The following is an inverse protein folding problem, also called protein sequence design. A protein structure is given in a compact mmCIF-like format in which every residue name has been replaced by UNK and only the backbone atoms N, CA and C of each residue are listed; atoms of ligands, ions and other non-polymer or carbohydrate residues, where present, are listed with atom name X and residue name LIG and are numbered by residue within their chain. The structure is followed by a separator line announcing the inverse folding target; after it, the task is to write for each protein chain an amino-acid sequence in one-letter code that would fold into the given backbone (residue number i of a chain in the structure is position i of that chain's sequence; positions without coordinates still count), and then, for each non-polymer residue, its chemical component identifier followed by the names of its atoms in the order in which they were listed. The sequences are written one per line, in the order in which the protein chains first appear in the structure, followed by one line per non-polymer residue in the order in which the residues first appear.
data_IF_373760790177
#
_entry.id   IF_373760790177
#
_cell.length_a   1.000
_cell.length_b   1.000
_cell.length_c   1.000
_cell.angle_alpha   90.00
_cell.angle_beta   90.00
_cell.angle_gamma   90.00
#
_symmetry.space_group_name_H-M   'P 1'
#
loop_
_entity.id
_entity.type
_entity.pdbx_description
1 polymer ?
#
# COMPACT_ATOMS: atom_id res chain seq x y z
N UNK A 1 3.34 -4.66 -67.62
CA UNK A 1 4.13 -5.18 -65.80
C UNK A 1 3.38 -4.13 -64.94
N UNK A 2 2.73 -4.13 -64.45
CA UNK A 2 1.92 -3.30 -63.01
C UNK A 2 2.79 -4.54 -61.97
N UNK A 3 3.97 -3.68 -60.97
CA UNK A 3 4.28 -4.54 -60.19
C UNK A 3 3.32 -4.13 -58.78
N UNK A 4 2.28 -4.70 -58.46
CA UNK A 4 1.40 -4.60 -57.41
C UNK A 4 2.39 -4.63 -55.93
N UNK A 5 2.93 -3.46 -55.47
CA UNK A 5 3.35 -3.89 -53.84
C UNK A 5 2.29 -3.65 -53.12
N UNK A 6 1.55 -4.71 -52.42
CA UNK A 6 0.70 -4.50 -51.79
C UNK A 6 1.57 -4.83 -50.10
N UNK A 7 1.06 -3.34 -49.66
CA UNK A 7 1.49 -2.92 -48.26
C UNK A 7 0.66 -3.37 -47.06
N UNK A 8 1.24 -3.94 -46.38
CA UNK A 8 0.33 -5.02 -45.44
C UNK A 8 0.57 -3.97 -44.28
N UNK A 9 -0.16 -3.39 -43.29
CA UNK A 9 0.03 -2.67 -41.93
C UNK A 9 -0.43 -3.45 -40.79
N UNK A 10 0.86 -3.75 -39.89
CA UNK A 10 0.70 -4.49 -39.13
C UNK A 10 0.53 -3.84 -37.61
N UNK A 11 -0.40 -3.09 -36.80
CA UNK A 11 -0.10 -2.49 -35.88
C UNK A 11 0.24 -3.46 -34.55
N UNK A 12 0.91 -3.70 -34.07
CA UNK A 12 1.06 -4.30 -32.79
C UNK A 12 1.11 -2.91 -31.79
N UNK A 13 -0.12 -3.69 -30.54
CA UNK A 13 -0.05 -2.53 -29.46
C UNK A 13 0.85 -2.34 -28.26
N UNK A 14 2.03 -2.24 -28.75
CA UNK A 14 3.36 -2.20 -27.88
C UNK A 14 4.09 -1.27 -28.89
N UNK A 15 4.01 -0.28 -28.43
CA UNK A 15 4.94 1.12 -28.68
C UNK A 15 6.05 0.93 -29.89
N UNK A 16 5.87 0.38 -31.08
CA UNK A 16 6.89 0.47 -32.40
C UNK A 16 6.19 0.08 -33.44
N UNK A 17 5.53 1.34 -34.19
CA UNK A 17 5.54 1.35 -35.46
C UNK A 17 6.30 0.76 -36.79
N UNK A 18 6.25 -0.82 -36.93
CA UNK A 18 6.91 -1.29 -38.02
C UNK A 18 6.43 -1.36 -39.66
N UNK A 19 6.97 -0.35 -40.61
CA UNK A 19 6.58 -0.78 -41.80
C UNK A 19 7.16 -2.00 -42.63
N UNK A 20 6.52 -3.08 -42.59
CA UNK A 20 7.24 -4.63 -43.50
C UNK A 20 6.99 -4.11 -44.77
N UNK A 21 8.46 -4.27 -45.69
CA UNK A 21 8.69 -4.39 -46.91
C UNK A 21 8.65 -5.69 -47.69
N UNK A 22 7.82 -6.37 -48.10
CA UNK A 22 8.14 -7.72 -48.50
C UNK A 22 9.64 -7.96 -49.33
N UNK A 23 10.28 -7.53 -49.49
CA UNK A 23 11.59 -7.45 -50.48
C UNK A 23 12.53 -8.17 -49.88
N UNK A 24 12.93 -7.59 -48.31
CA UNK A 24 13.67 -7.73 -47.11
C UNK A 24 13.31 -8.80 -46.15
N UNK A 25 13.44 -10.33 -46.60
CA UNK A 25 13.56 -11.05 -45.69
C UNK A 25 14.63 -11.86 -44.87
N UNK A 26 15.70 -11.09 -45.29
CA UNK A 26 17.12 -11.16 -44.54
C UNK A 26 17.69 -10.04 -44.15
N UNK A 27 17.03 -10.47 -41.94
CA UNK A 27 17.92 -9.51 -41.13
C UNK A 27 17.01 -8.84 -40.27
N UNK A 28 15.85 -9.48 -40.04
CA UNK A 28 15.37 -9.21 -38.84
C UNK A 28 15.96 -9.74 -37.54
N UNK A 29 17.32 -9.20 -37.02
CA UNK A 29 17.78 -9.48 -36.10
C UNK A 29 16.51 -9.53 -35.03
N UNK A 30 15.98 -10.59 -34.40
CA UNK A 30 14.76 -10.58 -33.13
C UNK A 30 15.92 -10.13 -32.69
N UNK A 31 15.10 -8.50 -32.19
CA UNK A 31 15.59 -8.00 -30.82
C UNK A 31 15.45 -9.36 -29.70
N UNK A 32 16.04 -9.75 -28.87
CA UNK A 32 16.03 -11.03 -28.06
C UNK A 32 15.45 -10.03 -26.94
N UNK A 33 13.85 -9.28 -26.42
CA UNK A 33 13.05 -9.03 -25.44
C UNK A 33 14.02 -9.58 -24.45
N UNK A 34 15.06 -9.01 -23.48
CA UNK A 34 15.46 -9.10 -22.90
C UNK A 34 14.32 -9.21 -21.82
N UNK A 35 14.54 -10.92 -20.96
CA UNK A 35 13.71 -11.09 -20.17
C UNK A 35 13.61 -10.05 -18.94
N UNK A 36 12.05 -9.31 -18.86
CA UNK A 36 11.80 -8.44 -17.95
C UNK A 36 11.88 -8.99 -16.67
N UNK A 37 12.82 -8.05 -16.06
CA UNK A 37 13.20 -8.78 -14.74
C UNK A 37 12.26 -8.13 -13.80
N UNK A 38 11.65 -7.02 -14.45
CA UNK A 38 10.91 -5.76 -13.11
C UNK A 38 9.68 -5.86 -13.86
N UNK A 39 8.66 -5.86 -12.36
CA UNK A 39 7.08 -5.61 -13.25
C UNK A 39 6.43 -4.50 -12.25
N UNK A 40 5.83 -4.00 -12.52
CA UNK A 40 5.12 -2.82 -11.95
C UNK A 40 3.35 -3.12 -11.83
N UNK A 41 2.89 -3.14 -10.35
CA UNK A 41 2.09 -3.73 -10.52
C UNK A 41 1.16 -2.12 -9.63
N UNK A 42 -0.30 -2.77 -9.76
CA UNK A 42 -1.15 -1.54 -9.10
C UNK A 42 -1.46 -2.18 -7.58
N UNK A 43 -1.29 -1.60 -6.57
CA UNK A 43 -1.66 -2.67 -5.08
C UNK A 43 -2.62 -1.61 -3.78
N UNK A 44 -3.83 -2.39 -4.04
CA UNK A 44 -4.30 -2.35 -3.02
C UNK A 44 -4.73 -2.79 -1.64
N UNK A 45 -4.49 -2.24 -0.50
CA UNK A 45 -4.99 -2.80 0.90
C UNK A 45 -6.00 -2.10 1.75
N UNK A 46 -6.78 -3.00 2.31
CA UNK A 46 -7.91 -2.36 3.45
C UNK A 46 -7.82 -3.33 4.12
N UNK A 47 -8.09 -2.72 5.64
CA UNK A 47 -8.53 -3.26 6.88
C UNK A 47 -8.26 -2.95 8.19
N UNK A 48 -8.31 -3.76 8.77
CA UNK A 48 -8.50 -3.16 10.50
C UNK A 48 -6.90 -2.44 11.30
N UNK A 49 -7.24 -1.10 11.66
CA UNK A 49 -6.31 -0.38 12.47
C UNK A 49 -6.73 0.11 13.86
N UNK A 50 -5.91 -0.34 14.67
CA UNK A 50 -5.82 -0.10 16.01
C UNK A 50 -4.43 -0.13 16.44
N UNK A 51 -3.87 0.04 17.65
CA UNK A 51 -3.12 0.99 18.54
C UNK A 51 -2.28 0.33 19.27
N UNK A 52 -0.99 -0.04 19.62
CA UNK A 52 -0.28 -0.71 20.96
C UNK A 52 0.52 0.44 21.55
N UNK A 53 0.24 0.28 22.77
CA UNK A 53 0.99 0.91 24.28
C UNK A 53 1.46 -0.20 25.14
N UNK A 54 2.83 -0.09 24.97
CA UNK A 54 3.63 -1.08 25.74
C UNK A 54 3.72 -2.61 25.60
N UNK A 55 3.54 -2.66 23.74
CA UNK A 55 2.83 -4.24 23.22
C UNK A 55 1.36 -4.84 23.51
N UNK A 56 0.86 -4.12 24.20
CA UNK A 56 -0.46 -4.32 23.99
C UNK A 56 -1.39 -3.50 22.65
N UNK A 57 -1.97 -4.20 22.85
CA UNK A 57 -2.92 -3.81 21.80
C UNK A 57 -4.51 -3.29 22.64
N UNK A 58 -4.81 -1.81 22.54
CA UNK A 58 -5.40 -0.85 23.25
C UNK A 58 -7.22 -0.88 22.37
N UNK A 59 -7.56 -1.92 22.54
CA UNK A 59 -9.33 -2.27 22.15
C UNK A 59 -10.54 -1.77 23.58
N UNK A 60 -9.92 -1.66 24.51
CA UNK A 60 -10.89 -0.63 25.41
C UNK A 60 -10.46 0.85 24.87
N UNK A 61 -9.98 1.24 24.48
CA UNK A 61 -9.69 2.39 24.34
C UNK A 61 -9.92 3.00 22.48
N UNK A 62 -9.95 1.67 21.11
CA UNK A 62 -10.27 2.08 20.41
C UNK A 62 -11.29 1.12 19.48
N UNK A 63 -12.47 1.52 18.66
CA UNK A 63 -13.52 0.54 18.32
C UNK A 63 -12.58 0.00 17.35
N UNK A 64 -12.47 -1.32 17.59
CA UNK A 64 -11.76 -2.24 16.70
C UNK A 64 -12.46 -2.32 15.22
N UNK A 65 -13.62 -2.94 15.56
CA UNK A 65 -14.88 -2.81 14.24
C UNK A 65 -14.70 -1.11 13.74
N UNK A 66 -14.21 -0.52 14.22
CA UNK A 66 -14.33 0.92 13.45
C UNK A 66 -13.45 1.21 12.96
N UNK A 67 -11.98 1.12 13.51
CA UNK A 67 -11.01 1.79 12.91
C UNK A 67 -10.48 1.33 11.87
N UNK A 68 -9.97 1.69 10.49
CA UNK A 68 -9.91 1.29 9.93
C UNK A 68 -8.26 1.70 8.78
N UNK A 69 -7.93 0.55 8.10
CA UNK A 69 -6.53 1.40 7.18
C UNK A 69 -6.89 1.14 5.81
N UNK A 70 -6.80 2.34 5.03
CA UNK A 70 -6.65 1.79 3.51
C UNK A 70 -5.04 2.12 2.76
N UNK A 71 -4.42 1.14 1.48
CA UNK A 71 -3.44 2.05 0.73
C UNK A 71 -3.69 1.74 -0.06
N UNK A 72 -3.30 2.43 -0.92
CA UNK A 72 -3.07 2.32 -2.74
C UNK A 72 -1.79 3.30 -3.02
N UNK A 73 -1.35 2.06 -4.23
CA UNK A 73 -0.54 2.87 -4.92
C UNK A 73 0.20 2.01 -6.37
N UNK A 74 1.87 1.99 -6.45
CA UNK A 74 2.43 1.34 -7.68
C UNK A 74 3.25 1.08 -6.77
N UNK A 75 3.55 -0.73 -7.04
CA UNK A 75 5.15 -0.84 -6.59
C UNK A 75 5.35 -1.60 -7.58
N UNK A 76 7.05 -1.72 -7.92
CA UNK A 76 7.87 -2.24 -8.78
C UNK A 76 8.25 -3.81 -8.40
N UNK A 77 7.72 -4.54 -9.00
CA UNK A 77 8.83 -6.07 -8.67
C UNK A 77 9.74 -6.49 -8.98
N UNK A 78 11.08 -6.29 -9.09
CA UNK A 78 12.14 -6.92 -9.39
C UNK A 78 13.06 -7.98 -8.93
N UNK A 79 12.97 -8.96 -9.64
CA UNK A 79 13.42 -10.66 -10.10
C UNK A 79 14.85 -10.38 -9.22
N UNK A 80 15.91 -10.71 -8.03
CA UNK A 80 16.64 -10.81 -7.89
C UNK A 80 18.26 -11.70 -8.70
N UNK A 81 17.44 -12.90 -8.20
CA UNK A 81 17.86 -14.01 -9.09
C UNK A 81 17.86 -14.09 -10.33
N UNK A 82 18.88 -14.51 -11.32
CA UNK A 82 19.03 -14.71 -13.05
C UNK A 82 17.84 -15.46 -13.58
N UNK A 83 18.33 -17.29 -13.08
CA UNK A 83 17.78 -17.98 -13.12
C UNK A 83 16.53 -18.89 -12.32
N UNK A 84 16.10 -17.76 -11.28
CA UNK A 84 14.92 -18.23 -10.32
C UNK A 84 14.51 -17.40 -10.21
N UNK A 85 12.95 -17.68 -9.74
CA UNK A 85 11.83 -16.43 -10.08
C UNK A 85 11.69 -16.69 -8.03
N UNK A 86 12.53 -17.50 -7.17
CA UNK A 86 11.78 -17.36 -5.82
C UNK A 86 11.95 -15.74 -5.17
N UNK A 87 13.33 -15.29 -5.44
CA UNK A 87 13.60 -13.71 -4.90
C UNK A 87 12.95 -12.94 -5.61
N UNK A 88 12.27 -12.04 -4.86
CA UNK A 88 11.81 -10.48 -5.77
C UNK A 88 12.09 -9.32 -4.20
N UNK A 89 12.82 -8.19 -5.20
CA UNK A 89 12.90 -6.75 -4.50
C UNK A 89 11.89 -6.22 -5.13
N UNK A 90 10.86 -6.07 -3.85
CA UNK A 90 9.78 -5.17 -3.89
C UNK A 90 9.53 -3.79 -3.29
N UNK A 91 9.19 -2.93 -4.33
CA UNK A 91 9.25 -1.25 -3.71
C UNK A 91 8.70 -0.87 -4.90
N UNK A 92 8.10 0.65 -3.82
CA UNK A 92 7.12 1.26 -4.70
C UNK A 92 6.89 2.79 -3.94
N UNK A 93 5.49 3.29 -4.53
CA UNK A 93 5.26 4.27 -3.64
C UNK A 93 3.45 4.27 -3.32
N UNK A 94 3.06 5.02 -2.09
CA UNK A 94 1.54 4.42 -1.81
C UNK A 94 0.94 5.25 -0.92
N UNK A 95 0.00 5.82 -0.86
CA UNK A 95 -0.88 6.31 -0.09
C UNK A 95 -1.24 5.40 1.00
N UNK A 96 -1.16 5.78 2.51
CA UNK A 96 -2.24 5.33 3.41
C UNK A 96 -2.61 6.11 4.04
N UNK A 97 -4.15 5.63 4.61
CA UNK A 97 -5.00 6.35 5.24
C UNK A 97 -5.15 5.17 6.68
N UNK A 98 -4.46 6.31 8.06
CA UNK A 98 -5.23 5.50 9.21
C UNK A 98 -6.09 6.05 9.67
N UNK A 99 -7.17 5.14 10.31
CA UNK A 99 -7.75 6.25 10.78
C UNK A 99 -8.62 5.25 12.20
N UNK A 100 -8.25 6.07 13.19
CA UNK A 100 -8.74 5.82 14.69
C UNK A 100 -10.21 6.09 14.84
N UNK A 101 -10.78 5.16 15.91
CA UNK A 101 -12.28 5.51 16.41
C UNK A 101 -12.16 5.46 17.94
N UNK A 102 -11.73 6.54 18.41
CA UNK A 102 -12.15 6.30 19.89
C UNK A 102 -13.24 6.11 20.42
N UNK A 103 -13.17 4.89 22.13
CA UNK A 103 -14.35 4.82 22.33
C UNK A 103 -14.80 5.86 23.72
N UNK A 104 -15.22 5.05 24.49
CA UNK A 104 -15.97 5.82 25.89
C UNK A 104 -16.22 7.37 25.63
N UNK A 105 -16.85 8.06 24.55
CA UNK A 105 -16.80 9.00 24.42
C UNK A 105 -15.52 10.17 24.53
N UNK A 106 -14.55 9.90 24.00
CA UNK A 106 -13.08 10.45 24.04
C UNK A 106 -12.76 10.92 22.68
N UNK A 107 -12.29 12.00 22.59
CA UNK A 107 -11.60 12.92 21.84
C UNK A 107 -10.35 13.04 21.63
N UNK A 108 -9.59 13.32 20.82
CA UNK A 108 -7.96 14.08 21.05
C UNK A 108 -8.20 15.35 21.30
N UNK A 109 -7.51 15.63 22.17
CA UNK A 109 -7.48 17.65 22.58
C UNK A 109 -5.70 17.60 22.66
N UNK A 110 -5.41 19.04 21.84
CA UNK A 110 -3.79 19.56 21.89
C UNK A 110 -4.05 19.92 23.21
N UNK A 111 -2.79 19.58 24.20
CA UNK A 111 -2.51 20.20 25.09
C UNK A 111 -1.27 20.76 25.47
N UNK A 112 -0.48 21.60 24.35
CA UNK A 112 0.80 22.55 24.19
C UNK A 112 1.15 21.84 23.32
N UNK A 113 2.37 20.92 23.34
CA UNK A 113 2.99 20.06 22.98
C UNK A 113 3.08 18.17 23.05
N UNK A 114 2.01 17.82 23.54
CA UNK A 114 1.24 16.69 23.89
C UNK A 114 -0.18 16.51 22.82
N UNK A 115 -0.61 15.19 22.97
CA UNK A 115 -1.98 14.95 21.80
C UNK A 115 -2.00 14.16 23.44
N UNK A 116 -3.26 14.04 23.93
CA UNK A 116 -4.11 13.19 24.86
C UNK A 116 -5.59 12.57 24.26
N UNK A 117 -5.79 11.95 24.34
CA UNK A 117 -7.02 10.86 24.34
C UNK A 117 -8.27 11.49 25.82
N UNK A 118 -9.33 12.39 25.80
CA UNK A 118 -9.77 13.10 26.55
C UNK A 118 -11.23 12.52 26.38
N UNK A 119 -11.80 12.52 27.88
CA UNK A 119 -13.51 12.37 27.67
C UNK A 119 -13.78 13.85 26.94
N UNK A 120 -15.02 13.90 26.09
CA UNK A 120 -15.83 15.24 25.56
C UNK A 120 -16.59 15.55 26.09
N UNK A 121 -16.96 16.71 26.51
CA UNK A 121 -18.17 17.21 27.42
C UNK A 121 -19.44 16.95 27.11
N UNK A 122 -19.85 16.84 25.50
CA UNK A 122 -21.48 16.12 25.25
C UNK A 122 -20.82 14.88 24.75
N UNK A 123 -22.14 14.24 24.41
CA UNK A 123 -22.27 12.57 23.99
C UNK A 123 -21.62 12.72 22.58
N UNK A 124 -20.79 12.37 22.48
CA UNK A 124 -20.12 11.95 20.88
C UNK A 124 -21.23 10.80 20.55
N UNK A 125 -21.71 10.59 19.51
CA UNK A 125 -22.22 9.61 18.26
C UNK A 125 -20.94 9.15 17.82
N UNK A 126 -19.87 10.04 16.92
CA UNK A 126 -19.32 9.26 16.45
C UNK A 126 -17.74 10.57 17.02
N UNK A 127 -16.52 9.51 17.26
CA UNK A 127 -15.31 9.91 16.98
C UNK A 127 -14.22 9.65 15.80
N UNK A 128 -13.79 10.49 15.18
CA UNK A 128 -12.34 9.86 14.20
C UNK A 128 -11.02 10.41 14.29
N UNK A 129 -10.45 9.53 14.03
CA UNK A 129 -8.78 10.80 13.88
C UNK A 129 -8.18 10.23 13.12
N UNK A 130 -7.66 10.51 11.88
CA UNK A 130 -7.55 10.22 10.54
C UNK A 130 -6.19 10.78 9.87
N UNK A 131 -5.11 10.02 9.72
CA UNK A 131 -4.13 10.35 9.39
C UNK A 131 -3.98 9.84 7.82
N UNK A 132 -2.97 10.41 6.75
CA UNK A 132 -2.48 10.22 5.59
C UNK A 132 -1.29 10.93 5.59
N UNK A 133 -0.44 9.42 4.79
CA UNK A 133 0.63 9.45 4.58
C UNK A 133 0.78 8.95 3.15
N UNK A 134 2.44 9.81 2.70
CA UNK A 134 2.62 9.08 1.31
C UNK A 134 3.52 8.35 1.98
N UNK A 135 3.30 7.03 1.71
CA UNK A 135 4.97 5.82 1.93
C UNK A 135 5.64 5.08 0.69
N UNK A 136 6.47 4.70 1.19
CA UNK A 136 7.78 3.73 0.30
C UNK A 136 7.62 2.86 0.58
N UNK A 137 7.38 1.83 0.29
CA UNK A 137 7.17 0.63 0.96
C UNK A 137 8.31 -0.39 0.04
N UNK A 138 8.99 -1.23 1.03
CA UNK A 138 10.39 -1.76 0.95
C UNK A 138 10.18 -3.19 1.08
N UNK A 139 10.37 -4.59 0.62
CA UNK A 139 10.14 -5.87 0.85
C UNK A 139 10.62 -6.74 -0.28
N UNK A 140 11.43 -7.95 0.54
CA UNK A 140 11.70 -9.17 0.11
C UNK A 140 10.61 -9.97 -0.42
N UNK A 141 10.64 -10.20 -1.66
CA UNK A 141 8.99 -11.38 -1.61
C UNK A 141 9.87 -12.77 -2.00
N UNK A 142 9.55 -13.40 -1.37
CA UNK A 142 9.45 -15.14 -1.90
C UNK A 142 8.18 -15.48 -2.76
N UNK A 143 8.42 -15.71 -3.82
CA UNK A 143 7.79 -15.89 -4.87
C UNK A 143 7.35 -17.31 -5.45
N UNK A 144 6.69 -18.36 -5.06
CA UNK A 144 6.90 -19.98 -5.54
C UNK A 144 6.25 -20.17 -6.85
N UNK A 145 5.84 -19.04 -7.56
CA UNK A 145 5.36 -19.03 -9.19
C UNK A 145 5.67 -20.25 -9.64
N UNK A 146 7.37 -20.27 -10.18
CA UNK A 146 8.04 -21.09 -10.45
C UNK A 146 7.79 -20.13 -12.11
N UNK A 147 8.32 -20.98 -13.06
CA UNK A 147 8.94 -20.61 -14.42
C UNK A 147 8.67 -21.89 -15.46
N UNK A 148 8.04 -21.52 -16.33
CA UNK A 148 7.69 -22.63 -17.50
C UNK A 148 9.01 -22.55 -18.92
N UNK A 149 8.87 -23.66 -19.18
CA UNK A 149 9.80 -23.18 -20.55
C UNK A 149 8.49 -23.81 -21.57
N UNK A 150 9.27 -22.67 -22.67
CA UNK A 150 8.10 -22.00 -23.98
C UNK A 150 9.33 -22.05 -24.93
N UNK A 151 9.28 -22.74 -25.95
CA UNK A 151 10.99 -21.98 -27.24
C UNK A 151 12.03 -21.94 -26.90
N UNK A 152 11.82 -22.94 -26.05
CA UNK A 152 13.40 -22.86 -25.69
C UNK A 152 13.82 -21.58 -25.03
N UNK A 153 13.06 -20.76 -24.09
CA UNK A 153 13.04 -20.10 -23.45
C UNK A 153 12.04 -20.27 -21.89
N UNK A 154 13.07 -20.05 -21.11
CA UNK A 154 12.65 -19.57 -19.75
C UNK A 154 11.60 -18.54 -19.84
N UNK A 155 10.40 -18.60 -19.38
CA UNK A 155 9.20 -18.12 -18.71
C UNK A 155 9.02 -17.58 -17.43
N UNK A 156 9.42 -16.82 -16.66
CA UNK A 156 9.16 -16.55 -15.12
C UNK A 156 7.76 -16.33 -14.85
N UNK A 157 6.49 -16.88 -14.31
CA UNK A 157 5.07 -15.98 -13.79
C UNK A 157 5.91 -15.73 -12.28
N UNK A 158 5.02 -14.48 -12.52
CA UNK A 158 4.68 -13.83 -11.49
C UNK A 158 3.42 -13.84 -10.70
N UNK A 159 3.41 -13.84 -9.06
CA UNK A 159 1.96 -13.86 -8.22
C UNK A 159 0.97 -15.10 -8.78
N UNK A 160 1.30 -16.14 -9.42
CA UNK A 160 0.74 -17.47 -9.74
C UNK A 160 0.26 -18.50 -8.53
N UNK A 161 1.49 -18.91 -7.63
CA UNK A 161 1.24 -19.25 -6.59
C UNK A 161 1.21 -19.06 -5.14
N UNK A 162 1.39 -19.62 -3.92
CA UNK A 162 1.80 -18.71 -2.71
C UNK A 162 3.00 -17.76 -2.74
N UNK A 163 3.17 -16.76 -1.85
CA UNK A 163 4.03 -15.76 -1.78
C UNK A 163 4.02 -15.55 -0.58
N UNK A 164 5.24 -14.80 -0.06
CA UNK A 164 5.30 -14.31 1.25
C UNK A 164 6.39 -13.25 1.06
N UNK A 165 5.95 -12.10 1.63
CA UNK A 165 6.81 -10.71 1.54
C UNK A 165 6.89 -10.58 3.36
N UNK A 166 8.35 -9.87 3.53
CA UNK A 166 8.73 -9.03 4.37
C UNK A 166 9.65 -7.66 4.38
N UNK A 167 9.29 -7.14 5.15
CA UNK A 167 10.11 -5.63 4.88
C UNK A 167 9.78 -4.82 5.82
N UNK A 168 9.34 -3.12 5.37
CA UNK A 168 9.44 -2.49 6.01
C UNK A 168 8.64 -1.30 5.04
N UNK A 169 8.61 -0.21 5.62
CA UNK A 169 7.99 1.00 4.83
C UNK A 169 8.78 2.68 6.06
N UNK A 170 8.53 3.40 5.22
CA UNK A 170 8.97 4.81 5.58
C UNK A 170 8.34 5.87 4.57
N UNK A 171 8.08 6.91 5.67
CA UNK A 171 6.76 7.52 4.81
C UNK A 171 6.51 9.01 5.62
N UNK A 172 5.60 10.06 5.01
CA UNK A 172 5.61 11.23 5.93
C UNK A 172 3.98 11.52 5.71
N UNK A 173 3.25 12.35 6.91
CA UNK A 173 2.31 12.42 7.23
C UNK A 173 2.07 13.67 5.95
N UNK A 174 0.75 13.52 5.35
CA UNK A 174 0.42 14.74 4.32
C UNK A 174 -0.41 15.58 5.48
N UNK A 175 -1.28 14.71 6.38
CA UNK A 175 -2.27 15.62 6.80
C UNK A 175 -2.71 14.50 8.00
N UNK A 176 -3.05 15.56 8.73
CA UNK A 176 -4.24 14.96 10.05
C UNK A 176 -5.34 15.47 10.08
N UNK A 177 -6.42 14.71 10.71
CA UNK A 177 -7.72 15.24 10.97
C UNK A 177 -8.25 14.71 12.17
N UNK A 178 -9.35 15.75 12.98
CA UNK A 178 -10.43 14.88 13.90
C UNK A 178 -11.25 15.24 13.14
N UNK A 179 -12.39 14.17 13.06
CA UNK A 179 -14.29 14.76 13.14
C UNK A 179 -14.89 14.26 14.33
N UNK A 180 -15.67 15.16 14.94
CA UNK A 180 -16.41 14.26 16.20
C UNK A 180 -18.15 14.43 15.36
N UNK A 181 -18.44 13.82 15.89
CA UNK A 181 -20.60 14.16 15.67
C UNK A 181 -21.43 13.74 17.06
N UNK A 182 -21.76 15.16 17.14
CA UNK A 182 -22.90 15.06 18.40
C UNK A 182 -24.26 15.27 18.26
N UNK A 183 -25.31 15.66 18.68
CA UNK A 183 -26.33 15.93 19.11
C UNK A 183 -26.69 17.20 20.06
N UNK A 184 -27.34 18.17 19.67
CA UNK A 184 -27.50 19.72 20.79
C UNK A 184 -28.39 19.87 19.88
N UNK A 185 -29.77 20.05 21.08
CA UNK A 185 -31.13 20.87 20.46
C UNK A 185 -31.59 19.80 19.58
N UNK A 186 -32.02 18.71 19.59
CA UNK A 186 -32.25 17.75 18.58
C UNK A 186 -31.86 17.99 16.87
N UNK A 187 -30.34 18.69 16.87
CA UNK A 187 -29.59 18.83 15.71
C UNK A 187 -28.35 17.68 15.55
N UNK A 188 -27.92 17.82 14.05
CA UNK A 188 -26.81 16.72 14.34
C UNK A 188 -25.23 17.74 14.04
N UNK A 189 -24.32 18.04 14.89
CA UNK A 189 -23.55 18.67 14.62
C UNK A 189 -22.65 17.96 14.51
N UNK A 190 -21.72 18.42 13.17
CA UNK A 190 -20.34 18.04 12.51
C UNK A 190 -19.17 19.13 12.72
N UNK A 191 -18.61 18.88 13.87
CA UNK A 191 -17.36 19.57 13.83
C UNK A 191 -15.55 18.16 13.06
N UNK A 192 -14.94 19.30 12.19
CA UNK A 192 -14.05 18.73 11.47
C UNK A 192 -12.93 19.92 12.21
N UNK A 193 -11.93 19.41 12.83
CA UNK A 193 -10.68 20.34 13.32
C UNK A 193 -9.42 19.73 11.74
N UNK A 194 -8.96 19.99 11.56
CA UNK A 194 -7.59 19.87 10.74
C UNK A 194 -6.55 20.70 11.91
N UNK A 195 -5.08 20.02 11.61
CA UNK A 195 -4.40 20.37 12.31
C UNK A 195 -3.34 19.30 12.39
N UNK A 196 -1.72 19.94 12.91
CA UNK A 196 -0.81 18.72 13.36
C UNK A 196 -1.42 17.92 14.43
N UNK A 197 -1.88 18.47 15.40
CA UNK A 197 -2.09 17.29 16.21
C UNK A 197 -0.97 16.55 17.16
N UNK A 198 0.17 17.74 16.67
CA UNK A 198 1.49 16.75 17.50
C UNK A 198 1.92 15.40 16.86
N UNK A 199 1.42 15.37 15.90
CA UNK A 199 1.90 13.97 15.11
C UNK A 199 3.06 13.76 14.40
N UNK A 200 3.42 12.86 14.50
CA UNK A 200 5.02 12.48 13.88
C UNK A 200 4.83 12.58 12.35
N UNK A 201 5.63 13.93 11.94
CA UNK A 201 5.96 13.97 10.61
C UNK A 201 6.41 12.90 9.73
N UNK A 202 7.05 11.81 10.03
CA UNK A 202 7.77 10.93 9.74
C UNK A 202 7.03 9.55 10.03
N UNK A 203 7.00 8.96 9.13
CA UNK A 203 6.58 7.19 9.93
C UNK A 203 7.67 6.35 9.21
N UNK A 204 7.53 5.10 9.72
CA UNK A 204 8.38 4.31 9.55
C UNK A 204 7.56 2.99 10.45
N UNK A 205 7.82 1.54 9.71
CA UNK A 205 7.70 0.76 10.29
C UNK A 205 8.09 -0.93 9.56
N UNK A 206 7.05 -1.84 10.42
CA UNK A 206 7.98 -3.26 9.48
C UNK A 206 6.62 -3.42 8.81
N UNK A 207 6.28 -4.44 7.98
CA UNK A 207 5.14 -4.96 7.37
C UNK A 207 5.73 -6.33 6.48
N UNK A 208 4.32 -7.16 6.58
CA UNK A 208 4.74 -8.23 6.02
C UNK A 208 3.37 -8.89 5.35
N UNK A 209 3.56 -9.94 5.07
CA UNK A 209 2.31 -10.89 4.09
C UNK A 209 2.43 -11.61 3.35
N UNK A 210 1.44 -12.71 3.54
CA UNK A 210 1.72 -14.02 2.79
C UNK A 210 0.32 -14.24 2.17
N UNK A 211 0.63 -14.62 0.94
CA UNK A 211 -0.89 -14.70 0.01
C UNK A 211 -0.37 -15.95 -1.33
N UNK A 212 -1.62 -16.17 -1.77
CA UNK A 212 -1.68 -16.66 -2.68
C UNK A 212 -2.61 -15.55 -4.57
N UNK A 213 -1.40 -16.08 -5.02
CA UNK A 213 -2.20 -15.19 -6.63
C UNK A 213 -1.70 -13.80 -6.20
N UNK A 214 -3.05 -12.89 -6.47
CA UNK A 214 -2.74 -11.37 -6.19
C UNK A 214 -3.60 -11.04 -4.81
N UNK A 215 -3.62 -12.06 -3.85
CA UNK A 215 -4.64 -11.82 -2.68
C UNK A 215 -3.48 -12.12 -1.89
N UNK A 216 -3.58 -11.17 -0.70
CA UNK A 216 -2.15 -11.36 0.60
C UNK A 216 -3.22 -11.19 1.65
N UNK A 217 -3.10 -11.71 2.93
CA UNK A 217 -2.98 -11.41 4.44
C UNK A 217 -1.65 -10.33 4.53
N UNK A 218 -2.14 -9.44 5.20
CA UNK A 218 -0.92 -7.66 4.97
C UNK A 218 -0.83 -7.68 6.40
N UNK A 219 -0.04 -7.24 7.18
CA UNK A 219 -0.04 -6.82 8.80
C UNK A 219 1.42 -5.64 8.72
N UNK A 220 1.38 -4.57 9.49
CA UNK A 220 2.06 -3.39 9.50
C UNK A 220 1.85 -3.36 11.01
N UNK A 221 3.38 -2.63 11.60
CA UNK A 221 3.32 -2.22 12.52
C UNK A 221 4.39 -1.06 12.49
N UNK A 222 3.93 0.17 12.88
CA UNK A 222 4.35 1.81 12.96
C UNK A 222 5.58 1.48 14.17
N UNK A 223 6.95 1.86 13.77
CA UNK A 223 7.97 1.25 14.69
C UNK A 223 8.08 2.66 15.64
N UNK A 224 7.84 3.91 15.09
CA UNK A 224 8.05 5.22 15.59
C UNK A 224 6.44 5.31 16.01
N UNK A 225 5.95 6.34 17.62
CA UNK A 225 4.85 6.59 18.01
C UNK A 225 4.05 7.48 17.19
N UNK A 226 2.79 7.32 17.12
CA UNK A 226 1.96 7.93 16.32
C UNK A 226 2.16 9.81 16.57
N UNK A 227 2.26 9.87 18.04
CA UNK A 227 2.81 11.50 18.08
C UNK A 227 3.80 11.99 18.86
N UNK A 228 4.51 13.09 18.59
CA UNK A 228 5.54 13.61 18.90
C UNK A 228 5.42 13.77 20.65
N UNK A 229 6.19 13.68 21.69
CA UNK A 229 6.87 14.62 22.91
C UNK A 229 5.47 14.01 24.05
N UNK A 230 4.75 13.04 23.40
CA UNK A 230 3.97 11.98 24.34
C UNK A 230 4.27 11.71 25.11
N UNK A 231 4.14 11.29 27.00
CA UNK A 231 4.62 10.27 27.84
C UNK A 231 4.36 9.07 27.59
N UNK A 232 3.12 9.07 26.68
CA UNK A 232 2.93 6.98 26.27
C UNK A 232 3.18 6.93 25.16
N UNK A 233 3.92 6.42 24.40
CA UNK A 233 3.89 6.30 22.78
C UNK A 233 3.17 5.18 22.70
N UNK A 234 1.97 5.65 21.70
CA UNK A 234 1.13 5.15 20.85
C UNK A 234 1.51 4.93 19.42
N UNK A 235 1.93 3.26 19.14
CA UNK A 235 2.23 2.92 18.00
C UNK A 235 1.03 1.98 17.42
N UNK A 236 0.75 2.62 16.17
CA UNK A 236 0.06 1.91 15.05
C UNK A 236 0.02 0.67 15.02
N UNK A 237 -0.99 -0.43 14.79
CA UNK A 237 -0.91 -1.79 14.62
C UNK A 237 -2.38 -1.95 13.16
N UNK A 238 -1.94 -1.95 12.01
CA UNK A 238 -2.64 -2.47 11.27
C UNK A 238 -2.84 -3.96 10.62
N UNK A 239 -4.16 -4.89 10.37
CA UNK A 239 -4.09 -5.73 9.67
C UNK A 239 -5.35 -6.08 8.48
N UNK A 240 -4.54 -6.84 7.34
CA UNK A 240 -5.67 -6.62 6.37
C UNK A 240 -5.63 -7.46 5.24
N UNK A 241 -6.31 -7.22 4.34
CA UNK A 241 -6.09 -7.69 3.17
C UNK A 241 -5.33 -6.65 2.03
N UNK A 242 -4.41 -7.49 1.55
CA UNK A 242 -3.76 -6.92 0.57
C UNK A 242 -3.98 -7.09 -1.04
N UNK A 243 -3.75 -6.66 -2.13
CA UNK A 243 -4.21 -6.64 -3.74
C UNK A 243 -2.77 -6.45 -4.43
N UNK A 244 -2.13 -7.35 -5.02
CA UNK A 244 -1.31 -6.95 -6.03
C UNK A 244 -1.91 -6.97 -7.47
N UNK A 245 -1.98 -6.23 -8.22
CA UNK A 245 -2.89 -6.18 -9.54
C UNK A 245 -1.88 -5.98 -10.50
N UNK A 246 -1.20 -6.89 -11.47
CA UNK A 246 -0.42 -6.97 -12.71
C UNK A 246 -1.17 -6.50 -13.75
#
# INVERSE_FOLDING_TARGET
KEQDSSRTLVIHWDDDFIFRNKKNEKKFKEKKFGEKRTTSQFVFAAGLNNVMVDGKIQDEDYKFMGSHFYEWGTTYNTRILKDNNLLHFKYGMSVMYNNLRPTNNRTFVVNGNQTNLEVYSKDLKESRFRNVYLVVPMHLEFDFSGSTMNDDKRQFRTHKSVRFGVGGYAGINLKSKQKIEYRENDEKIYQKTKGDFNTNNFIYGLSSYIGYKETSLYIKYDLNPLFENNTIDVNNISMGIRFDFN
#
